data_IF_503587857497
#
_entry.id   IF_503587857497
#
_cell.length_a   1.000
_cell.length_b   1.000
_cell.length_c   1.000
_cell.angle_alpha   90.00
_cell.angle_beta   90.00
_cell.angle_gamma   90.00
#
_symmetry.space_group_name_H-M   'P 1'
#
loop_
_entity.id
_entity.type
_entity.pdbx_description
1 polymer ?
#
# COMPACT_ATOMS: atom_id res chain seq x y z
N UNK A 1 19.64 6.50 7.86
CA UNK A 1 19.37 5.34 8.52
C UNK A 1 19.96 3.86 7.67
N UNK A 2 19.79 4.04 6.35
CA UNK A 2 20.44 2.55 5.52
C UNK A 2 21.96 2.42 6.21
N UNK A 3 22.49 3.82 5.41
CA UNK A 3 23.91 4.26 5.89
C UNK A 3 24.32 3.40 7.30
N UNK A 4 23.81 3.83 7.99
CA UNK A 4 24.22 3.65 9.79
C UNK A 4 24.09 2.16 10.22
N UNK A 5 22.84 1.32 9.68
CA UNK A 5 22.51 0.00 9.31
C UNK A 5 23.60 -0.81 8.96
N UNK A 6 23.80 -0.27 7.88
CA UNK A 6 24.85 -1.13 6.98
C UNK A 6 26.31 -1.46 7.64
N UNK A 7 26.56 -0.31 7.87
CA UNK A 7 28.02 0.23 8.57
C UNK A 7 28.04 -0.44 10.33
N UNK A 8 27.14 -0.88 10.58
CA UNK A 8 26.82 -1.85 11.90
C UNK A 8 26.88 -3.00 11.88
N UNK A 9 26.59 -3.17 10.81
CA UNK A 9 25.67 -4.95 10.21
C UNK A 9 24.44 -5.31 11.12
N UNK A 10 23.56 -4.14 10.95
CA UNK A 10 22.30 -3.94 11.83
C UNK A 10 21.12 -4.64 10.74
N UNK A 11 21.25 -4.49 8.97
CA UNK A 11 20.19 -4.64 8.39
C UNK A 11 19.63 -5.98 8.66
N UNK A 12 20.45 -6.69 8.82
CA UNK A 12 19.92 -8.31 9.53
C UNK A 12 19.04 -8.79 10.86
N UNK A 13 19.38 -7.79 11.59
CA UNK A 13 18.92 -7.80 13.06
C UNK A 13 16.97 -8.09 13.09
N UNK A 14 17.12 -8.77 13.33
CA UNK A 14 15.30 -9.45 13.98
C UNK A 14 14.48 -8.99 15.80
N UNK A 15 15.93 -8.22 16.30
CA UNK A 15 15.70 -8.36 18.11
C UNK A 15 16.88 -7.23 18.62
N UNK A 16 16.57 -5.44 18.33
CA UNK A 16 15.65 -5.10 18.00
C UNK A 16 15.60 -5.11 16.33
N UNK A 17 14.43 -4.87 15.83
CA UNK A 17 14.19 -4.99 14.18
C UNK A 17 14.70 -4.42 14.11
N UNK A 18 15.92 -4.39 12.29
CA UNK A 18 16.50 -2.78 11.84
C UNK A 18 15.02 -2.23 11.28
N UNK A 19 15.42 -0.94 11.54
CA UNK A 19 14.94 0.31 10.72
C UNK A 19 14.22 0.34 9.37
N UNK A 20 15.20 -0.33 8.76
CA UNK A 20 15.49 -0.53 6.93
C UNK A 20 14.35 -1.88 6.95
N UNK A 21 14.11 -2.74 7.57
CA UNK A 21 13.58 -4.05 7.34
C UNK A 21 12.06 -3.97 7.44
N UNK A 22 12.02 -2.55 8.22
CA UNK A 22 10.33 -2.40 8.74
C UNK A 22 10.47 -1.18 8.07
N UNK A 23 10.83 -0.37 7.25
CA UNK A 23 10.35 0.77 5.99
C UNK A 23 9.82 0.13 4.91
N UNK A 24 10.94 -0.93 4.47
CA UNK A 24 10.71 -2.34 3.81
C UNK A 24 9.11 -2.55 3.33
N UNK A 25 8.81 -2.97 4.55
CA UNK A 25 7.60 -3.47 4.43
C UNK A 25 6.29 -2.75 4.73
N UNK A 26 6.92 -1.34 4.86
CA UNK A 26 5.80 -0.43 4.70
C UNK A 26 5.38 0.33 3.24
N UNK A 27 7.05 0.23 2.68
CA UNK A 27 7.40 0.48 1.45
C UNK A 27 6.56 -0.60 0.40
N UNK A 28 6.50 -1.53 0.47
CA UNK A 28 5.50 -2.53 -0.01
C UNK A 28 3.86 -2.36 -0.27
N UNK A 29 3.54 -1.90 1.51
CA UNK A 29 2.27 -1.61 1.44
C UNK A 29 2.28 -0.24 1.17
N UNK A 30 2.86 0.63 0.57
CA UNK A 30 2.97 1.94 0.28
C UNK A 30 2.07 1.88 -1.42
N UNK A 31 2.70 0.94 -2.03
CA UNK A 31 2.61 0.34 -3.55
C UNK A 31 0.86 0.09 -3.54
N UNK A 32 0.26 -1.00 -2.68
CA UNK A 32 -0.62 -1.53 -2.87
C UNK A 32 -1.84 -0.11 -2.24
N UNK A 33 -1.42 0.64 -1.24
CA UNK A 33 -2.60 1.42 -0.77
C UNK A 33 -2.57 2.39 -2.21
N UNK A 34 -1.36 3.02 -2.58
CA UNK A 34 -1.38 4.00 -4.42
C UNK A 34 -2.34 3.36 -5.26
N UNK A 35 -1.97 2.20 -5.18
CA UNK A 35 -3.05 0.91 -6.44
C UNK A 35 -4.23 1.01 -5.98
N UNK A 36 -4.54 0.68 -4.72
CA UNK A 36 -5.69 1.12 -4.51
C UNK A 36 -6.72 2.04 -4.37
N UNK A 37 -5.95 3.12 -3.84
CA UNK A 37 -6.94 4.55 -3.96
C UNK A 37 -6.79 5.12 -5.74
N UNK A 38 -6.09 4.44 -6.61
CA UNK A 38 -6.42 4.35 -7.68
C UNK A 38 -7.60 3.89 -8.33
N UNK A 39 -7.97 2.54 -8.09
CA UNK A 39 -9.09 2.18 -7.96
C UNK A 39 -10.62 2.39 -7.73
N UNK A 40 -10.25 3.17 -6.66
CA UNK A 40 -11.50 3.47 -5.99
C UNK A 40 -11.80 4.73 -6.63
N UNK A 41 -10.38 5.67 -7.21
CA UNK A 41 -10.98 6.85 -8.06
C UNK A 41 -11.48 6.22 -9.35
N UNK A 42 -10.98 5.54 -10.15
CA UNK A 42 -11.64 4.88 -11.25
C UNK A 42 -13.01 4.27 -10.92
N UNK A 43 -13.18 3.88 -10.41
CA UNK A 43 -14.46 3.03 -10.02
C UNK A 43 -15.54 3.96 -9.86
N UNK A 44 -16.92 3.31 -10.67
CA UNK A 44 -18.17 4.08 -10.56
C UNK A 44 -18.69 3.55 -8.78
N UNK A 45 -19.26 4.27 -8.49
CA UNK A 45 -19.71 4.37 -7.00
C UNK A 45 -20.58 3.09 -6.35
N UNK A 46 -21.09 2.33 -7.47
CA UNK A 46 -21.97 0.95 -7.44
C UNK A 46 -21.15 -0.44 -7.55
N UNK A 47 -19.96 0.38 -8.22
CA UNK A 47 -18.98 -1.23 -8.05
C UNK A 47 -18.32 -1.48 -7.29
N UNK A 48 -18.37 -2.86 -6.92
CA UNK A 48 -17.37 -3.63 -5.93
C UNK A 48 -16.41 -3.80 -6.06
N UNK A 49 -15.49 -3.14 -5.30
CA UNK A 49 -13.85 -3.30 -5.39
C UNK A 49 -13.36 -4.82 -5.12
N UNK A 50 -13.57 -5.67 -4.85
CA UNK A 50 -13.50 -6.84 -4.69
C UNK A 50 -12.21 -7.60 -5.80
N UNK A 51 -12.84 -7.83 -6.80
CA UNK A 51 -11.88 -8.13 -7.85
C UNK A 51 -11.16 -6.94 -8.36
N UNK A 52 -10.99 -6.04 -8.57
CA UNK A 52 -9.31 -5.27 -8.85
C UNK A 52 -8.77 -4.93 -7.67
N UNK A 53 -9.26 -4.92 -6.25
CA UNK A 53 -8.59 -4.97 -5.42
C UNK A 53 -7.66 -6.55 -5.05
N UNK A 54 -8.28 -7.67 -5.35
CA UNK A 54 -7.76 -8.89 -5.65
C UNK A 54 -6.63 -8.79 -6.83
N UNK A 55 -7.07 -8.59 -7.70
CA UNK A 55 -6.15 -8.45 -8.93
C UNK A 55 -4.63 -7.66 -8.54
N UNK A 56 -4.86 -6.33 -7.79
CA UNK A 56 -4.44 -5.24 -7.47
C UNK A 56 -3.59 -6.10 -5.99
N UNK A 57 -3.97 -7.30 -5.21
CA UNK A 57 -2.97 -7.31 -3.97
C UNK A 57 -1.92 -8.47 -4.63
N UNK A 58 -2.66 -9.21 -5.56
CA UNK A 58 -1.75 -10.17 -6.13
C UNK A 58 -0.67 -9.63 -6.98
N UNK A 59 -0.28 -8.99 -7.85
CA UNK A 59 0.44 -8.17 -8.36
C UNK A 59 1.38 -7.23 -7.14
N UNK A 60 1.32 -6.87 -6.09
CA UNK A 60 1.94 -6.18 -4.95
C UNK A 60 2.32 -6.93 -4.14
N UNK A 61 1.44 -6.84 -2.93
CA UNK A 61 1.78 -7.63 -1.41
C UNK A 61 1.79 -9.12 -1.60
N UNK A 62 1.09 -9.83 -2.59
CA UNK A 62 0.84 -11.23 -2.40
C UNK A 62 2.32 -11.52 -2.67
N UNK A 63 3.41 -11.43 -3.44
CA UNK A 63 4.56 -11.61 -3.61
C UNK A 63 5.47 -11.98 -2.20
N UNK A 64 5.01 -10.93 -1.11
CA UNK A 64 5.77 -11.16 0.29
C UNK A 64 4.90 -11.77 1.33
N UNK A 65 4.05 -12.20 1.19
CA UNK A 65 3.47 -12.99 2.13
C UNK A 65 3.36 -14.25 1.70
N UNK A 66 3.42 -15.09 3.04
CA UNK A 66 3.41 -16.56 3.14
C UNK A 66 2.08 -17.08 1.96
N UNK A 67 2.08 -18.61 2.14
CA UNK A 67 0.62 -18.53 2.13
C UNK A 67 -0.71 -18.56 2.48
N UNK A 68 -0.43 -18.65 3.47
CA UNK A 68 -1.45 -18.43 4.55
C UNK A 68 -1.83 -17.55 4.56
N UNK A 69 -1.34 -15.91 4.95
CA UNK A 69 -1.61 -15.18 4.99
C UNK A 69 -2.01 -14.50 3.45
N UNK A 70 -2.07 -15.29 2.42
CA UNK A 70 -2.12 -14.54 1.03
C UNK A 70 -3.76 -15.20 0.81
N UNK A 71 -4.15 -16.41 1.64
CA UNK A 71 -5.27 -16.85 1.52
C UNK A 71 -6.34 -15.87 2.35
N UNK A 72 -5.57 -15.98 3.44
CA UNK A 72 -6.46 -15.40 4.29
C UNK A 72 -6.64 -13.70 3.66
N UNK A 73 -6.26 -12.49 3.52
CA UNK A 73 -6.35 -11.51 2.17
C UNK A 73 -7.15 -12.38 1.10
N UNK A 74 -7.20 -12.85 0.44
CA UNK A 74 -8.26 -13.09 -0.45
C UNK A 74 -9.64 -13.24 0.17
N UNK A 75 -9.69 -14.07 0.91
CA UNK A 75 -10.74 -14.42 1.84
C UNK A 75 -11.54 -12.84 2.06
N UNK A 76 -10.92 -11.91 2.68
CA UNK A 76 -10.80 -10.80 2.97
C UNK A 76 -11.40 -9.85 1.78
N UNK A 77 -10.78 -10.06 0.91
CA UNK A 77 -10.92 -8.93 -0.43
C UNK A 77 -12.78 -9.34 -1.06
N UNK A 78 -13.45 -10.58 -0.84
CA UNK A 78 -13.85 -11.06 -1.61
C UNK A 78 -15.52 -10.16 -0.51
N UNK A 79 -14.96 -9.84 0.53
CA UNK A 79 -15.86 -8.85 1.10
C UNK A 79 -16.09 -7.89 1.10
N UNK A 80 -15.09 -6.72 0.11
CA UNK A 80 -14.57 -5.95 0.24
C UNK A 80 -16.43 -4.96 -0.53
N UNK A 81 -16.55 -3.88 0.45
CA UNK A 81 -17.85 -3.00 -0.11
C UNK A 81 -18.05 -2.41 -1.41
N UNK A 82 -19.25 -1.59 -1.79
CA UNK A 82 -18.69 -0.75 -3.02
C UNK A 82 -17.91 0.42 -2.59
N UNK A 83 -17.16 1.45 -3.53
CA UNK A 83 -16.81 2.25 -3.74
C UNK A 83 -17.94 3.61 -2.70
N UNK A 84 -18.88 3.76 -3.00
CA UNK A 84 -19.66 4.04 -2.12
C UNK A 84 -19.93 4.26 -0.63
N UNK A 85 -19.68 3.24 -0.83
CA UNK A 85 -19.34 2.90 0.98
C UNK A 85 -18.48 3.02 2.08
N UNK A 86 -17.51 3.47 0.68
CA UNK A 86 -15.73 3.09 1.33
C UNK A 86 -16.22 4.69 1.59
N UNK A 87 -16.51 5.38 0.28
CA UNK A 87 -16.19 7.25 0.81
C UNK A 87 -17.39 7.88 1.24
N UNK A 88 -18.30 7.09 1.63
CA UNK A 88 -19.25 7.70 2.80
C UNK A 88 -18.93 7.94 4.41
N UNK A 89 -18.05 6.33 4.23
CA UNK A 89 -17.03 6.02 5.66
C UNK A 89 -16.31 7.23 5.95
N UNK A 90 -15.38 7.49 4.76
CA UNK A 90 -14.24 8.45 4.55
C UNK A 90 -15.28 10.08 4.71
N UNK A 91 -16.21 10.52 4.21
CA UNK A 91 -16.57 11.35 4.42
C UNK A 91 -17.36 11.68 5.45
N UNK A 92 -17.66 10.98 6.50
CA UNK A 92 -18.71 10.69 7.67
C UNK A 92 -20.04 11.35 7.26
N UNK A 93 -20.09 10.54 6.51
CA UNK A 93 -22.18 11.75 5.09
C UNK A 93 -21.90 12.82 5.04
N UNK A 94 -20.50 13.38 4.74
CA UNK A 94 -21.06 14.94 4.65
C UNK A 94 -20.50 14.97 2.77
N UNK A 95 -21.59 15.46 2.23
CA UNK A 95 -21.82 15.62 1.21
C UNK A 95 -20.38 16.63 -0.09
N UNK A 96 -20.46 17.99 0.72
CA UNK A 96 -19.55 18.48 0.74
C UNK A 96 -17.71 17.59 0.65
N UNK A 97 -17.28 17.06 2.41
CA UNK A 97 -16.23 16.56 2.20
C UNK A 97 -16.20 15.79 1.13
N UNK A 98 -16.91 14.66 0.82
CA UNK A 98 -16.84 14.16 0.01
C UNK A 98 -16.38 14.15 -1.29
N UNK A 99 -17.04 15.37 -2.10
CA UNK A 99 -16.69 15.99 -3.60
C UNK A 99 -15.27 16.32 -3.10
N UNK A 100 -14.59 17.20 -2.32
CA UNK A 100 -13.54 17.43 -1.81
C UNK A 100 -12.32 16.43 -1.90
N UNK A 101 -12.51 15.23 -1.09
CA UNK A 101 -11.84 14.08 -0.97
C UNK A 101 -11.86 13.34 -2.66
N UNK A 102 -12.61 13.61 -2.96
CA UNK A 102 -12.58 12.87 -4.44
C UNK A 102 -12.08 14.02 -5.89
N UNK A 103 -11.86 15.12 -5.23
CA UNK A 103 -11.03 16.03 -6.37
C UNK A 103 -9.79 16.29 -5.32
N UNK A 104 -9.74 15.53 -4.26
CA UNK A 104 -7.83 15.55 -3.97
C UNK A 104 -6.94 14.43 -3.95
N UNK A 105 -8.09 13.24 -4.81
CA UNK A 105 -7.67 11.94 -4.66
C UNK A 105 -6.60 11.50 -5.68
N UNK A 106 -6.30 12.89 -6.75
CA UNK A 106 -5.41 12.14 -7.80
C UNK A 106 -4.07 12.82 -7.21
N UNK A 107 -3.95 13.84 -6.60
CA UNK A 107 -2.99 14.15 -5.75
C UNK A 107 -2.46 14.30 -5.15
N UNK A 108 -3.50 12.91 -3.92
CA UNK A 108 -3.14 12.13 -3.02
C UNK A 108 -1.94 10.97 -3.75
N UNK A 109 -2.61 10.49 -4.58
CA UNK A 109 -1.45 8.95 -5.66
C UNK A 109 -0.67 9.35 -5.83
N UNK A 110 -0.50 10.32 -6.39
CA UNK A 110 0.77 11.50 -7.51
C UNK A 110 1.82 11.61 -6.17
N UNK A 111 1.56 12.41 -5.08
CA UNK A 111 2.31 12.19 -3.91
C UNK A 111 3.17 10.88 -3.50
N UNK A 112 2.26 9.97 -3.47
CA UNK A 112 2.58 8.51 -2.67
C UNK A 112 3.26 8.24 -3.71
N UNK A 113 2.59 7.67 -5.08
CA UNK A 113 3.58 7.43 -5.79
C UNK A 113 5.22 8.07 -5.97
N UNK A 114 5.33 9.16 -5.80
CA UNK A 114 6.35 9.67 -5.69
C UNK A 114 7.61 9.39 -4.51
N UNK A 115 6.95 9.35 -3.54
CA UNK A 115 7.58 8.73 -2.30
C UNK A 115 7.69 7.29 -2.80
N UNK A 116 6.69 6.63 -2.71
CA UNK A 116 7.04 4.96 -3.73
C UNK A 116 8.56 5.07 -4.41
N UNK A 117 8.49 5.72 -5.44
CA UNK A 117 9.53 5.59 -6.32
C UNK A 117 10.67 5.93 -5.91
N UNK A 118 10.98 7.08 -4.97
CA UNK A 118 12.71 7.79 -4.48
C UNK A 118 12.74 6.83 -3.30
N UNK A 119 11.73 6.08 -2.57
CA UNK A 119 12.24 4.96 -1.60
C UNK A 119 12.55 3.40 -2.63
N UNK A 120 12.16 3.33 -3.33
CA UNK A 120 12.07 1.98 -4.47
C UNK A 120 13.72 2.37 -4.72
N UNK A 121 13.87 3.41 -5.25
CA UNK A 121 15.32 3.43 -5.78
C UNK A 121 16.27 3.84 -5.08
N UNK A 122 16.35 4.16 -3.88
CA UNK A 122 17.04 4.21 -2.59
C UNK A 122 17.19 2.64 -2.37
N UNK A 123 16.12 1.82 -2.24
CA UNK A 123 16.57 0.24 -1.74
C UNK A 123 17.08 -0.55 -2.77
N UNK A 124 16.68 -0.07 -4.23
CA UNK A 124 17.78 -0.56 -5.06
C UNK A 124 19.43 -0.12 -5.16
N UNK A 125 19.55 1.03 -4.82
CA UNK A 125 21.00 1.94 -4.89
C UNK A 125 21.72 0.94 -4.02
N UNK A 126 21.17 0.44 -2.77
CA UNK A 126 21.61 -0.12 -1.86
C UNK A 126 21.50 -1.81 -1.72
N UNK A 127 20.76 -2.34 -2.67
CA UNK A 127 20.79 -3.85 -2.99
C UNK A 127 19.85 -4.39 -1.30
N UNK A 128 19.06 -3.99 -0.76
CA UNK A 128 18.21 -4.12 0.07
C UNK A 128 16.88 -4.62 0.26
N UNK A 129 16.06 -4.66 -1.21
CA UNK A 129 14.81 -5.05 -1.46
C UNK A 129 14.19 -6.33 -1.03
N UNK A 130 15.51 -7.30 -0.49
CA UNK A 130 14.92 -8.71 -0.37
C UNK A 130 15.58 -8.87 1.46
N UNK A 131 15.68 -7.94 2.37
CA UNK A 131 15.32 -7.69 3.33
C UNK A 131 14.70 -8.95 4.11
N UNK A 132 15.04 -9.86 4.97
CA UNK A 132 14.21 -10.71 5.78
C UNK A 132 13.28 -10.56 6.02
#
# INVERSE_FOLDING_TARGET
>A
MIEYEQENNLLGCTDPQSGSRTLLRLHRGLEFISGFMAEIHKAADTVGLGGATSELYGRTLARHHNWVLAKTVGAVLLLMPTKQTIIERMAGGVAAVRAHNEALMPKVIEVMNSVYNLTQKLYEDYNILDLP
#
